data_IF_465516480723
#
_entry.id   IF_465516480723
#
_cell.length_a   1.000
_cell.length_b   1.000
_cell.length_c   1.000
_cell.angle_alpha   90.00
_cell.angle_beta   90.00
_cell.angle_gamma   90.00
#
_symmetry.space_group_name_H-M   'P 1'
#
loop_
_entity.id
_entity.type
_entity.pdbx_description
1 polymer ?
#
# COMPACT_ATOMS: atom_id res chain seq x y z
N UNK A 1 80.91 -39.67 28.33
CA UNK A 1 80.21 -39.52 27.84
C UNK A 1 78.58 -38.50 27.61
N UNK A 2 78.87 -37.60 26.78
CA UNK A 2 78.18 -36.44 26.94
C UNK A 2 76.45 -36.09 27.45
N UNK A 3 76.46 -35.22 28.22
CA UNK A 3 74.76 -34.78 28.25
C UNK A 3 74.59 -34.65 26.54
N UNK A 4 72.80 -34.41 26.46
CA UNK A 4 71.60 -33.48 26.14
C UNK A 4 70.48 -33.89 27.11
N UNK A 5 69.99 -33.00 27.14
CA UNK A 5 69.00 -32.38 27.64
C UNK A 5 67.62 -32.35 26.66
N UNK A 6 66.71 -32.65 26.73
CA UNK A 6 65.38 -31.55 26.03
C UNK A 6 64.20 -31.49 27.11
N UNK A 7 63.56 -30.67 27.52
CA UNK A 7 62.30 -30.21 27.51
C UNK A 7 61.54 -30.17 26.55
N UNK A 8 60.24 -30.42 26.53
CA UNK A 8 59.20 -30.12 25.95
C UNK A 8 57.73 -30.00 26.64
N UNK A 9 57.31 -28.95 26.82
CA UNK A 9 55.96 -28.50 27.55
C UNK A 9 55.25 -28.17 25.97
N UNK A 10 54.07 -29.00 26.51
CA UNK A 10 52.65 -28.89 25.38
C UNK A 10 51.66 -28.92 26.21
N UNK A 11 50.25 -28.74 26.80
CA UNK A 11 49.58 -27.75 26.56
C UNK A 11 48.28 -28.03 26.63
N UNK A 12 47.55 -27.84 27.24
CA UNK A 12 46.00 -28.13 27.23
C UNK A 12 44.86 -27.29 26.79
N UNK A 13 44.28 -28.27 25.94
CA UNK A 13 43.74 -26.91 25.25
C UNK A 13 41.67 -28.10 25.66
N UNK A 14 41.43 -27.35 26.78
CA UNK A 14 40.15 -27.78 26.95
C UNK A 14 39.15 -26.89 26.04
N UNK A 15 38.60 -27.59 25.17
CA UNK A 15 37.52 -27.02 24.09
C UNK A 15 36.04 -26.75 24.64
N UNK A 16 35.46 -25.17 25.12
CA UNK A 16 34.87 -25.06 25.54
C UNK A 16 33.68 -25.07 24.65
N UNK A 17 32.40 -25.93 24.63
CA UNK A 17 31.34 -26.36 23.80
C UNK A 17 30.25 -24.89 23.86
N UNK A 18 30.61 -23.52 23.43
CA UNK A 18 29.57 -22.83 22.91
C UNK A 18 28.55 -23.51 22.12
N UNK A 19 27.12 -23.76 22.62
CA UNK A 19 25.90 -23.94 22.00
C UNK A 19 25.55 -23.18 21.17
N UNK A 20 25.41 -23.38 20.33
CA UNK A 20 25.15 -22.09 18.88
C UNK A 20 23.88 -22.26 18.71
N UNK A 21 22.87 -20.92 19.10
CA UNK A 21 21.71 -20.84 18.85
C UNK A 21 21.40 -21.18 17.51
N UNK A 22 20.54 -21.92 17.03
CA UNK A 22 20.13 -22.35 15.54
C UNK A 22 19.06 -21.33 15.34
N UNK A 23 19.29 -19.88 14.47
CA UNK A 23 18.73 -19.07 14.00
C UNK A 23 17.81 -20.00 13.04
N UNK A 24 16.45 -19.53 13.42
CA UNK A 24 15.30 -20.45 12.12
C UNK A 24 14.47 -19.27 11.48
N UNK A 25 15.70 -19.44 10.09
CA UNK A 25 15.63 -18.27 8.96
C UNK A 25 14.04 -18.98 8.52
N UNK A 26 12.99 -17.87 8.93
CA UNK A 26 11.76 -17.75 8.18
C UNK A 26 11.48 -17.50 6.78
N UNK A 27 12.06 -18.21 6.19
CA UNK A 27 12.01 -17.90 4.72
C UNK A 27 10.69 -17.69 4.59
N UNK A 28 10.14 -16.50 4.04
CA UNK A 28 8.88 -16.09 3.75
C UNK A 28 8.31 -16.61 2.96
N UNK A 29 7.35 -17.35 3.15
CA UNK A 29 6.52 -18.14 1.59
C UNK A 29 6.55 -16.92 0.12
N UNK A 30 6.89 -17.70 -0.94
CA UNK A 30 6.58 -16.88 -1.69
C UNK A 30 4.93 -16.51 -2.30
N UNK A 31 4.17 -16.67 -1.16
CA UNK A 31 2.71 -16.52 -1.68
C UNK A 31 2.62 -14.63 -0.75
N UNK A 32 3.41 -14.25 -0.13
CA UNK A 32 3.60 -12.87 0.47
C UNK A 32 3.85 -11.71 -0.46
N UNK A 33 4.55 -12.30 -1.84
CA UNK A 33 5.31 -11.43 -2.65
C UNK A 33 4.84 -10.92 -3.85
N UNK A 34 2.95 -10.71 -3.89
CA UNK A 34 3.07 -9.75 -4.83
C UNK A 34 1.50 -9.35 -4.64
N UNK A 35 1.16 -8.46 -3.64
CA UNK A 35 0.00 -7.47 -3.17
C UNK A 35 0.22 -6.59 -4.77
N UNK A 36 0.14 -6.87 -6.21
CA UNK A 36 0.18 -5.76 -6.90
C UNK A 36 -0.80 -4.90 -6.50
N UNK A 37 -0.77 -3.83 -6.24
CA UNK A 37 -1.80 -2.63 -6.29
C UNK A 37 -2.55 -2.63 -7.62
N UNK A 38 -3.60 -2.63 -7.77
CA UNK A 38 -4.66 -3.04 -8.75
C UNK A 38 -4.30 -1.46 -9.42
N UNK A 39 -3.73 -2.02 -10.97
CA UNK A 39 -3.54 -0.80 -12.05
C UNK A 39 -4.37 -1.24 -13.52
N UNK A 40 -4.58 -0.29 -14.17
CA UNK A 40 -5.08 -0.60 -15.46
C UNK A 40 -4.80 0.64 -15.85
N UNK A 41 -4.87 0.77 -17.96
CA UNK A 41 -5.00 1.80 -18.65
C UNK A 41 -6.45 1.88 -19.30
N UNK A 42 -6.89 2.88 -19.57
CA UNK A 42 -8.16 2.73 -20.45
C UNK A 42 -7.81 3.66 -21.86
N UNK A 43 -8.03 3.50 -22.91
CA UNK A 43 -7.83 3.97 -24.38
C UNK A 43 -9.16 4.11 -24.87
N UNK A 44 -9.02 5.56 -25.86
CA UNK A 44 -9.95 5.91 -26.83
C UNK A 44 -10.20 4.61 -27.90
N UNK A 45 -9.61 4.25 -28.09
CA UNK A 45 -9.56 3.59 -29.66
C UNK A 45 -9.35 2.25 -29.02
N UNK A 46 -10.40 1.39 -30.09
CA UNK A 46 -9.68 -0.44 -30.24
C UNK A 46 -8.44 -1.02 -30.24
N UNK A 47 -7.93 -1.57 -29.42
CA UNK A 47 -6.81 -2.49 -29.51
C UNK A 47 -5.74 -1.67 -29.15
N UNK A 48 -5.94 -0.62 -27.85
CA UNK A 48 -4.99 0.06 -27.17
C UNK A 48 -4.81 1.48 -27.37
N UNK A 49 -5.13 2.01 -28.91
CA UNK A 49 -4.62 3.18 -29.08
C UNK A 49 -5.46 4.91 -29.05
N UNK A 50 -4.44 5.42 -29.23
CA UNK A 50 -4.79 6.71 -29.13
C UNK A 50 -5.05 7.45 -27.44
N UNK A 51 -5.70 8.20 -27.54
CA UNK A 51 -5.75 9.06 -25.75
C UNK A 51 -5.51 7.56 -24.62
N UNK A 52 -4.83 8.10 -23.72
CA UNK A 52 -4.99 6.95 -22.94
C UNK A 52 -4.88 7.60 -21.82
N UNK A 53 -5.71 7.13 -20.68
CA UNK A 53 -5.63 7.60 -19.45
C UNK A 53 -4.84 6.81 -18.46
N UNK A 54 -4.12 6.49 -17.65
CA UNK A 54 -3.80 5.52 -16.20
C UNK A 54 -4.86 5.50 -14.82
N UNK A 55 -5.16 4.65 -14.89
CA UNK A 55 -6.16 4.18 -13.19
C UNK A 55 -4.96 3.50 -12.44
N UNK A 56 -4.78 4.08 -11.29
CA UNK A 56 -3.95 3.26 -10.35
C UNK A 56 -4.90 3.11 -9.30
N UNK A 57 -5.74 3.87 -9.23
CA UNK A 57 -7.22 4.47 -7.99
C UNK A 57 -8.46 3.95 -8.50
N UNK A 58 -9.35 4.02 -7.49
CA UNK A 58 -10.68 4.37 -7.63
C UNK A 58 -11.22 5.86 -8.22
N UNK A 59 -11.50 6.12 -9.51
CA UNK A 59 -11.89 7.63 -10.20
C UNK A 59 -13.63 7.57 -10.46
N UNK A 60 -14.36 8.23 -9.17
CA UNK A 60 -16.12 8.45 -8.98
C UNK A 60 -16.44 9.37 -10.04
N UNK A 61 -15.25 10.14 -11.10
CA UNK A 61 -16.00 10.80 -12.25
C UNK A 61 -14.37 10.68 -13.36
N UNK A 62 -14.66 9.89 -14.63
CA UNK A 62 -13.64 9.92 -15.06
C UNK A 62 -13.51 11.13 -16.62
N UNK A 63 -14.27 12.20 -16.23
CA UNK A 63 -14.64 13.15 -17.18
C UNK A 63 -13.76 13.57 -18.54
N UNK A 64 -14.36 12.09 -18.98
CA UNK A 64 -13.23 12.10 -20.69
C UNK A 64 -14.47 12.69 -21.83
N UNK A 65 -13.84 13.32 -22.75
CA UNK A 65 -14.82 13.90 -23.62
C UNK A 65 -14.61 12.48 -24.50
N UNK A 66 -14.69 11.35 -24.09
CA UNK A 66 -14.33 10.83 -25.50
C UNK A 66 -14.73 8.75 -24.54
N UNK A 67 -15.20 7.93 -25.58
CA UNK A 67 -15.61 6.76 -25.15
C UNK A 67 -14.65 5.84 -25.06
N UNK A 68 -14.47 4.83 -23.88
CA UNK A 68 -13.44 4.07 -23.82
C UNK A 68 -13.72 2.93 -24.55
N UNK A 69 -12.78 2.09 -25.64
CA UNK A 69 -13.21 1.17 -26.02
C UNK A 69 -12.01 -0.38 -25.89
N UNK A 70 -11.20 0.20 -25.26
CA UNK A 70 -10.07 -1.20 -24.75
C UNK A 70 -9.47 -0.27 -23.52
N UNK A 71 -9.42 -1.62 -22.62
CA UNK A 71 -8.39 -1.30 -21.63
C UNK A 71 -7.42 -2.27 -21.24
N UNK A 72 -6.16 -1.88 -21.25
CA UNK A 72 -5.19 -2.96 -19.98
C UNK A 72 -5.10 -2.76 -19.00
N UNK A 73 -5.41 -4.02 -17.92
CA UNK A 73 -5.35 -4.42 -16.66
C UNK A 73 -3.99 -5.08 -16.53
N UNK A 74 -3.17 -4.37 -15.79
CA UNK A 74 -1.89 -4.97 -15.35
C UNK A 74 -2.29 -5.57 -13.81
N UNK A 75 -2.91 -5.04 -13.32
CA UNK A 75 -3.27 -5.79 -12.22
C UNK A 75 -4.46 -5.95 -11.79
N UNK A 76 -5.15 -6.80 -10.61
CA UNK A 76 -6.38 -6.58 -9.78
C UNK A 76 -7.40 -6.74 -11.01
N UNK A 77 -9.06 -6.61 -10.60
CA UNK A 77 -10.21 -6.19 -11.28
C UNK A 77 -10.68 -5.42 -11.00
N UNK A 78 -11.37 -4.70 -12.40
CA UNK A 78 -11.96 -3.27 -12.26
C UNK A 78 -13.53 -2.97 -12.92
N UNK A 79 -14.13 -3.03 -12.02
CA UNK A 79 -15.84 -1.88 -12.58
C UNK A 79 -15.47 -0.89 -13.05
N UNK A 80 -16.20 -1.22 -14.24
CA UNK A 80 -16.49 0.22 -14.97
C UNK A 80 -17.71 0.48 -15.07
N UNK A 81 -18.64 1.93 -14.96
CA UNK A 81 -19.88 2.17 -14.69
C UNK A 81 -20.14 3.14 -15.72
N UNK A 82 -21.40 3.18 -16.49
CA UNK A 82 -21.98 3.79 -17.01
C UNK A 82 -22.11 5.52 -16.51
N UNK A 83 -22.46 5.61 -15.26
CA UNK A 83 -22.57 6.54 -14.25
C UNK A 83 -21.17 7.41 -13.57
N UNK A 84 -21.12 8.42 -13.39
CA UNK A 84 -20.36 8.84 -12.27
C UNK A 84 -20.96 8.04 -10.91
N UNK A 85 -19.68 8.11 -10.11
CA UNK A 85 -19.92 7.22 -8.79
C UNK A 85 -20.43 5.87 -8.31
N UNK A 86 -20.26 5.68 -9.57
CA UNK A 86 -20.09 3.78 -9.43
C UNK A 86 -21.49 3.47 -9.38
N UNK A 87 -22.43 4.35 -10.55
CA UNK A 87 -23.88 4.26 -10.46
C UNK A 87 -24.35 3.47 -11.92
N UNK A 88 -25.64 2.78 -12.32
CA UNK A 88 -26.41 2.49 -13.35
C UNK A 88 -25.71 1.37 -13.33
N UNK A 89 -25.44 1.06 -14.62
CA UNK A 89 -25.26 -0.32 -15.28
C UNK A 89 -23.49 -0.46 -15.29
N UNK A 90 -23.16 -1.54 -14.34
CA UNK A 90 -21.55 -1.54 -14.33
C UNK A 90 -21.09 -2.87 -14.47
N UNK A 91 -19.85 -2.86 -15.30
CA UNK A 91 -19.54 -4.19 -16.23
C UNK A 91 -17.80 -4.29 -15.35
N UNK A 92 -17.34 -6.23 -15.31
CA UNK A 92 -16.04 -5.92 -14.46
C UNK A 92 -15.34 -6.63 -15.60
N UNK A 93 -13.67 -6.42 -15.56
CA UNK A 93 -12.81 -6.59 -16.63
C UNK A 93 -11.29 -6.97 -15.40
N UNK A 94 -11.04 -8.03 -15.38
CA UNK A 94 -9.95 -8.30 -14.56
C UNK A 94 -8.54 -9.03 -15.73
N UNK A 95 -9.04 -8.73 -17.22
CA UNK A 95 -7.72 -8.85 -18.20
C UNK A 95 -7.59 -7.15 -19.10
N UNK A 96 -6.48 -7.67 -20.01
CA UNK A 96 -6.55 -7.01 -20.89
C UNK A 96 -7.56 -7.19 -21.90
N UNK A 97 -8.29 -5.99 -22.51
CA UNK A 97 -9.61 -6.05 -23.54
C UNK A 97 -9.20 -4.66 -24.20
N UNK A 98 -9.16 -5.97 -25.67
CA UNK A 98 -8.80 -5.06 -26.81
C UNK A 98 -9.84 -4.57 -27.25
N UNK A 99 -11.03 -4.87 -27.37
CA UNK A 99 -12.54 -4.18 -27.27
C UNK A 99 -13.32 -4.69 -26.60
N UNK A 100 -13.97 -3.40 -25.75
CA UNK A 100 -14.84 -3.69 -25.05
C UNK A 100 -15.82 -3.13 -25.51
N UNK A 101 -16.67 -2.85 -26.43
CA UNK A 101 -17.75 -3.25 -27.17
C UNK A 101 -18.80 -4.38 -26.73
N UNK A 102 -18.58 -5.27 -27.04
CA UNK A 102 -18.99 -6.99 -26.39
C UNK A 102 -19.34 -6.67 -24.79
N UNK A 103 -18.48 -6.11 -24.20
CA UNK A 103 -18.27 -6.18 -22.98
C UNK A 103 -19.24 -5.35 -22.16
N UNK A 104 -19.33 -4.07 -22.78
CA UNK A 104 -19.91 -2.69 -22.14
C UNK A 104 -21.47 -2.65 -23.10
N UNK A 105 -21.52 -3.44 -23.80
CA UNK A 105 -22.66 -3.51 -24.55
C UNK A 105 -23.21 -1.92 -24.73
N UNK A 106 -22.33 -1.37 -25.67
CA UNK A 106 -23.02 0.21 -25.55
C UNK A 106 -22.84 0.93 -24.45
N UNK A 107 -22.88 0.87 -22.96
CA UNK A 107 -22.67 1.88 -22.65
C UNK A 107 -21.25 2.32 -22.53
N UNK A 108 -21.29 3.92 -22.09
CA UNK A 108 -20.40 4.73 -22.05
C UNK A 108 -19.98 5.16 -20.31
N UNK A 109 -18.16 4.56 -20.28
CA UNK A 109 -17.93 4.39 -18.63
C UNK A 109 -17.68 5.75 -18.42
N UNK A 110 -18.13 6.33 -17.26
CA UNK A 110 -18.24 7.35 -16.66
C UNK A 110 -17.49 7.39 -15.16
N UNK A 111 -17.28 5.67 -14.79
CA UNK A 111 -16.67 6.03 -13.51
C UNK A 111 -15.84 4.43 -13.44
N UNK A 112 -14.88 4.31 -12.67
CA UNK A 112 -14.47 2.95 -12.59
C UNK A 112 -13.62 2.85 -11.24
N UNK A 113 -13.51 1.42 -11.10
CA UNK A 113 -12.69 1.00 -9.74
C UNK A 113 -12.29 -0.38 -9.63
N UNK A 114 -11.40 -0.30 -8.36
CA UNK A 114 -10.75 -1.92 -8.23
C UNK A 114 -11.97 -2.26 -7.77
N UNK A 115 -12.52 -4.01 -7.97
CA UNK A 115 -13.25 -5.16 -7.31
C UNK A 115 -12.23 -6.30 -6.30
N UNK A 116 -12.77 -6.07 -5.40
CA UNK A 116 -12.15 -6.90 -4.09
C UNK A 116 -10.67 -6.73 -3.65
N UNK A 117 -10.14 -5.29 -4.18
CA UNK A 117 -9.24 -4.56 -3.68
C UNK A 117 -8.90 -3.33 -3.01
N UNK A 118 -9.16 -2.77 -2.38
CA UNK A 118 -8.92 -1.44 -1.93
C UNK A 118 -9.17 -0.29 -2.79
N UNK A 119 -10.12 0.32 -2.92
CA UNK A 119 -10.54 1.92 -3.82
C UNK A 119 -11.64 1.69 -3.84
N UNK A 120 -12.80 2.59 -2.48
CA UNK A 120 -14.10 2.52 -2.41
C UNK A 120 -14.22 4.29 -2.58
N UNK A 121 -14.00 4.65 -3.94
CA UNK A 121 -15.46 5.40 -4.30
C UNK A 121 -16.68 4.66 -4.38
N UNK A 122 -18.03 5.17 -4.30
CA UNK A 122 -17.97 6.67 -3.72
C UNK A 122 -20.10 6.92 -3.17
N UNK A 123 -20.11 8.16 -2.91
CA UNK A 123 -21.72 8.01 -3.06
C UNK A 123 -22.42 7.88 -1.68
N UNK A 124 -21.55 8.31 -0.68
CA UNK A 124 -22.14 8.54 0.70
C UNK A 124 -21.63 9.43 2.12
N UNK A 125 -22.32 10.16 2.55
CA UNK A 125 -21.64 11.05 3.59
C UNK A 125 -20.50 9.86 4.76
N UNK A 126 -19.56 9.85 4.65
CA UNK A 126 -18.76 8.79 5.33
C UNK A 126 -17.86 9.45 5.92
N UNK A 127 -18.23 10.08 7.83
CA UNK A 127 -17.03 10.73 8.28
C UNK A 127 -16.22 9.91 8.39
N UNK A 128 -15.89 8.55 8.17
CA UNK A 128 -14.40 7.88 8.20
C UNK A 128 -14.22 7.10 6.53
N UNK A 129 -13.79 8.08 5.72
CA UNK A 129 -13.08 7.03 4.84
C UNK A 129 -12.58 5.61 4.67
N UNK A 130 -12.31 4.95 4.00
CA UNK A 130 -11.75 3.63 4.51
C UNK A 130 -10.21 3.61 4.26
N UNK A 131 -9.65 3.26 5.09
CA UNK A 131 -7.99 3.35 4.74
C UNK A 131 -8.00 2.44 3.51
N UNK A 132 -6.47 2.94 2.93
CA UNK A 132 -5.71 1.85 2.42
C UNK A 132 -4.28 1.57 2.27
N UNK A 133 -4.55 1.08 3.83
CA UNK A 133 -2.88 1.10 4.62
C UNK A 133 -1.72 -0.04 3.74
N UNK A 134 -1.15 0.56 3.46
CA UNK A 134 0.19 -0.59 2.65
C UNK A 134 1.38 -0.07 3.55
N UNK A 135 1.85 -1.01 4.34
CA UNK A 135 3.13 -1.10 4.63
C UNK A 135 4.35 -1.50 3.77
N UNK A 136 5.54 -0.46 4.16
CA UNK A 136 6.98 -1.57 4.08
C UNK A 136 7.67 -1.42 5.22
N UNK A 137 7.94 -2.69 5.56
CA UNK A 137 8.52 -2.68 7.28
C UNK A 137 9.77 -3.18 6.51
N UNK A 138 11.37 -2.17 7.62
CA UNK A 138 12.70 -2.65 7.76
C UNK A 138 12.77 -3.22 9.44
N UNK A 139 13.75 -3.13 9.34
CA UNK A 139 14.52 -3.74 10.86
C UNK A 139 14.29 -2.79 12.18
N UNK A 140 14.26 -1.25 11.51
CA UNK A 140 13.82 -0.44 12.43
C UNK A 140 12.98 0.76 12.11
N UNK A 141 12.08 0.47 10.85
CA UNK A 141 10.69 1.55 10.88
C UNK A 141 10.03 1.03 10.02
N UNK A 142 8.45 1.40 9.75
CA UNK A 142 7.83 1.09 8.58
C UNK A 142 6.93 2.04 8.13
N UNK A 143 7.20 1.89 7.04
CA UNK A 143 6.40 3.42 6.25
C UNK A 143 4.79 2.40 6.16
N UNK A 144 3.91 3.70 6.15
CA UNK A 144 2.75 3.28 5.97
C UNK A 144 1.86 4.48 5.07
N UNK A 145 1.45 3.89 3.91
CA UNK A 145 0.47 4.78 3.37
C UNK A 145 -0.57 4.46 3.52
N UNK A 146 -1.38 5.90 3.95
CA UNK A 146 -2.47 6.12 4.09
C UNK A 146 -3.02 5.26 5.72
N UNK A 147 -2.08 5.48 6.79
CA UNK A 147 -2.49 4.54 8.26
C UNK A 147 -3.71 4.56 8.62
N UNK A 148 -3.86 3.84 9.00
CA UNK A 148 -5.38 3.42 9.73
C UNK A 148 -5.72 2.71 10.69
N UNK A 149 -6.67 3.26 11.31
CA UNK A 149 -7.45 2.37 12.87
C UNK A 149 -8.80 1.51 12.55
N UNK A 150 -8.94 0.53 12.59
CA UNK A 150 -10.03 0.22 12.48
C UNK A 150 -10.45 -0.11 11.19
N UNK A 151 -9.66 0.34 9.97
CA UNK A 151 -10.69 0.14 8.29
C UNK A 151 -10.42 1.56 8.40
N UNK A 152 -10.30 2.38 9.01
CA UNK A 152 -10.69 3.83 8.66
C UNK A 152 -9.23 4.82 9.09
N UNK A 153 -9.32 5.73 7.87
CA UNK A 153 -8.48 6.72 8.10
C UNK A 153 -7.63 7.19 9.41
N UNK A 154 -6.32 7.78 9.77
CA UNK A 154 -5.91 8.22 10.51
C UNK A 154 -5.88 9.94 10.62
N UNK A 155 -7.48 10.52 11.39
CA UNK A 155 -6.61 12.22 11.46
C UNK A 155 -5.24 12.71 11.83
N UNK A 156 -4.75 13.47 11.03
CA UNK A 156 -3.70 14.36 11.06
C UNK A 156 -4.18 15.20 12.76
N UNK A 157 -5.14 15.49 12.75
CA UNK A 157 -5.62 16.63 13.80
C UNK A 157 -7.16 16.19 14.16
N UNK A 158 -7.22 15.40 15.87
CA UNK A 158 -8.24 14.95 16.02
C UNK A 158 -9.06 16.07 16.52
N UNK A 159 -8.67 17.54 16.95
CA UNK A 159 -8.74 18.60 17.34
C UNK A 159 -8.15 19.93 17.26
N UNK A 160 -8.55 21.10 16.72
CA UNK A 160 -8.13 21.93 16.30
C UNK A 160 -7.79 22.22 15.10
N UNK A 161 -6.86 23.60 14.99
CA UNK A 161 -6.20 23.85 13.61
C UNK A 161 -5.64 22.65 12.73
N UNK A 162 -5.25 22.24 11.92
CA UNK A 162 -4.42 21.09 10.90
C UNK A 162 -3.16 21.98 10.95
N UNK A 163 -2.07 21.54 11.96
CA UNK A 163 -0.88 22.52 12.20
C UNK A 163 0.21 21.34 12.10
N UNK A 164 1.13 21.19 11.67
CA UNK A 164 2.52 19.91 11.03
C UNK A 164 2.71 19.56 12.70
N UNK A 165 2.59 20.20 13.74
CA UNK A 165 2.87 20.31 15.16
C UNK A 165 1.67 19.35 15.84
N UNK A 166 0.80 19.18 15.23
CA UNK A 166 -0.80 18.78 15.51
C UNK A 166 -0.55 16.96 14.66
N UNK A 167 -0.65 16.99 13.64
CA UNK A 167 -0.37 15.94 12.41
C UNK A 167 1.45 15.02 13.32
N UNK A 168 2.03 15.90 13.53
CA UNK A 168 3.28 14.96 14.43
C UNK A 168 2.47 13.97 15.42
N UNK A 169 2.01 14.63 16.45
CA UNK A 169 2.09 14.12 17.11
C UNK A 169 0.42 12.86 17.10
N UNK A 170 0.00 13.36 16.35
CA UNK A 170 -1.14 11.94 15.98
C UNK A 170 -0.23 11.04 15.08
N UNK A 171 0.81 11.32 13.79
CA UNK A 171 1.10 10.01 13.46
C UNK A 171 2.28 9.43 14.78
N UNK A 172 2.45 9.95 15.70
CA UNK A 172 3.32 9.23 16.96
C UNK A 172 2.60 8.50 17.61
N UNK A 173 1.33 9.11 18.10
CA UNK A 173 0.07 8.66 18.81
C UNK A 173 0.35 6.93 18.33
N UNK A 174 -0.68 7.26 17.35
CA UNK A 174 -0.90 6.22 15.79
C UNK A 174 0.50 5.07 16.07
N UNK A 175 2.01 5.53 15.70
CA UNK A 175 2.57 4.18 15.49
C UNK A 175 2.93 3.59 17.30
N UNK A 176 2.76 4.66 17.98
CA UNK A 176 2.87 3.96 19.24
C UNK A 176 1.88 3.19 19.30
N UNK A 177 0.86 3.35 18.81
CA UNK A 177 -0.81 2.09 18.97
C UNK A 177 -0.23 1.14 18.69
N UNK A 178 0.47 0.97 17.45
CA UNK A 178 1.06 -0.42 16.53
C UNK A 178 2.22 -1.10 17.05
N UNK A 179 2.77 -0.48 17.89
CA UNK A 179 3.79 -1.43 18.93
C UNK A 179 5.37 -0.21 18.87
N UNK A 180 5.54 0.69 17.76
CA UNK A 180 6.27 1.24 17.46
C UNK A 180 7.21 2.26 18.65
N UNK A 181 7.80 3.04 18.46
CA UNK A 181 8.33 4.15 19.98
C UNK A 181 8.07 5.80 19.36
N UNK A 182 7.51 5.95 18.03
CA UNK A 182 7.14 7.25 17.23
C UNK A 182 7.60 6.95 15.93
N UNK A 183 7.03 8.44 15.34
CA UNK A 183 7.03 8.39 14.07
C UNK A 183 8.08 9.53 13.92
N UNK A 184 8.67 9.60 12.44
CA UNK A 184 9.83 10.46 12.21
C UNK A 184 9.61 11.32 11.10
N UNK A 185 8.21 11.15 10.55
CA UNK A 185 7.96 11.68 9.14
C UNK A 185 6.49 11.35 9.52
N UNK A 186 5.74 12.20 8.89
CA UNK A 186 4.35 12.17 8.36
C UNK A 186 4.09 13.19 7.34
N UNK A 187 3.04 12.93 6.38
CA UNK A 187 2.48 14.01 5.64
C UNK A 187 0.98 14.01 5.80
N UNK A 188 0.17 14.84 5.30
CA UNK A 188 -0.96 15.62 5.18
C UNK A 188 -1.63 15.07 4.21
N UNK A 189 -3.33 14.72 3.83
CA UNK A 189 -3.98 14.81 2.94
C UNK A 189 -5.12 15.48 3.45
N UNK A 190 -5.73 16.45 2.25
CA UNK A 190 -7.02 16.76 2.78
C UNK A 190 -7.87 16.39 1.88
N UNK A 191 -8.67 15.49 2.96
CA UNK A 191 -10.19 15.06 1.78
C UNK A 191 -11.34 15.37 3.00
N UNK A 192 -12.30 16.29 1.82
CA UNK A 192 -13.67 16.80 2.02
C UNK A 192 -13.66 17.59 3.31
N UNK A 193 -12.71 18.58 3.52
CA UNK A 193 -12.54 19.75 4.44
C UNK A 193 -12.30 19.02 5.72
N UNK A 194 -11.24 17.57 5.93
CA UNK A 194 -10.75 17.40 7.10
C UNK A 194 -9.31 17.05 6.39
N UNK A 195 -8.39 16.87 7.29
CA UNK A 195 -6.88 16.94 7.40
C UNK A 195 -6.38 15.00 7.91
N UNK A 196 -6.13 14.28 7.18
CA UNK A 196 -5.87 12.76 7.80
C UNK A 196 -4.38 12.78 6.99
N UNK A 197 -3.56 11.28 8.02
CA UNK A 197 -2.32 11.48 7.53
C UNK A 197 -2.52 10.16 6.24
N UNK A 198 -1.55 10.83 5.48
CA UNK A 198 -1.55 10.33 4.31
C UNK A 198 -0.30 9.38 4.11
N UNK A 199 0.48 9.49 4.56
CA UNK A 199 1.88 8.63 5.29
C UNK A 199 2.97 9.24 6.29
N UNK A 200 2.88 7.93 6.95
CA UNK A 200 3.63 7.73 8.37
C UNK A 200 4.92 6.76 8.21
N UNK A 201 6.32 6.98 8.74
CA UNK A 201 7.18 6.51 8.98
C UNK A 201 7.07 6.23 9.88
N UNK A 202 7.12 5.57 10.44
CA UNK A 202 7.36 4.78 12.43
C UNK A 202 8.47 4.01 12.33
N UNK A 203 9.50 4.43 14.02
CA UNK A 203 10.11 4.30 14.16
C UNK A 203 10.78 3.82 15.43
N UNK A 204 11.88 2.78 16.03
CA UNK A 204 11.85 2.69 16.98
C UNK A 204 13.13 3.31 17.53
N UNK A 205 13.48 4.62 17.12
CA UNK A 205 14.68 5.42 17.71
C UNK A 205 14.71 6.56 16.96
N UNK A 206 14.92 7.98 17.33
CA UNK A 206 15.04 8.83 16.64
C UNK A 206 13.98 9.89 16.22
N UNK A 207 12.95 10.07 16.62
CA UNK A 207 11.50 10.73 17.00
C UNK A 207 12.15 12.32 17.25
#
# INVERSE_FOLDING_TARGET
>A
MKAVHRLSIIGAVAATLTGGLLATSTAQTPEERLYRPPEATIYRDAAYRGPAVFIGEAKTDLGLAWPVNSIRVASGRWELCEKTRYRGNCRTVDRDTPMLGSVLRGMTVQSIRPVGGGGGGGGGWNPNPPANDQSARGSFAEFHTQPSTNGYRVLACANGSATAACAARAADTWCRSIGWNGSAREHMETINRREYLADVLCVRSGY
#
